data_IF_169794805580
#
_entry.id   IF_169794805580
#
_cell.length_a   1.000
_cell.length_b   1.000
_cell.length_c   1.000
_cell.angle_alpha   90.00
_cell.angle_beta   90.00
_cell.angle_gamma   90.00
#
_symmetry.space_group_name_H-M   'P 1'
#
loop_
_entity.id
_entity.type
_entity.pdbx_description
1 polymer ?
#
# COMPACT_ATOMS: atom_id res chain seq x y z
N UNK A 1 24.00 -64.71 22.78
CA UNK A 1 22.79 -63.71 22.48
C UNK A 1 22.55 -62.51 22.54
N UNK A 2 22.76 -62.57 20.80
CA UNK A 2 22.68 -61.64 19.80
C UNK A 2 21.82 -61.94 18.33
N UNK A 3 20.88 -62.46 18.43
CA UNK A 3 20.41 -62.97 17.55
C UNK A 3 18.83 -62.10 17.64
N UNK A 4 18.55 -62.01 18.89
CA UNK A 4 16.51 -61.09 19.08
C UNK A 4 16.64 -59.67 18.87
N UNK A 5 17.94 -58.68 18.53
CA UNK A 5 17.91 -57.49 18.41
C UNK A 5 18.39 -57.59 16.79
N UNK A 6 18.68 -58.56 16.18
CA UNK A 6 18.43 -57.98 14.64
C UNK A 6 17.00 -58.20 13.67
N UNK A 7 16.24 -58.78 14.57
CA UNK A 7 14.54 -59.05 13.97
C UNK A 7 14.05 -57.77 13.96
N UNK A 8 14.37 -57.28 15.40
CA UNK A 8 13.43 -55.81 15.75
C UNK A 8 13.44 -54.37 15.41
N UNK A 9 15.36 -54.51 14.68
CA UNK A 9 15.57 -53.47 14.08
C UNK A 9 15.26 -53.92 12.68
N UNK A 10 14.99 -55.12 11.66
CA UNK A 10 14.27 -55.17 10.53
C UNK A 10 12.84 -54.59 10.84
N UNK A 11 11.99 -54.97 11.56
CA UNK A 11 10.64 -54.74 11.68
C UNK A 11 10.30 -53.11 11.73
N UNK A 12 11.37 -52.68 12.41
CA UNK A 12 11.25 -51.13 12.80
C UNK A 12 11.75 -50.58 11.60
N UNK A 13 12.54 -50.86 10.33
CA UNK A 13 12.62 -50.03 9.43
C UNK A 13 11.89 -49.98 8.31
N UNK A 14 11.41 -51.66 8.47
CA UNK A 14 10.01 -52.09 7.02
C UNK A 14 8.97 -51.13 8.03
N UNK A 15 8.63 -50.70 8.92
CA UNK A 15 7.39 -50.27 9.43
C UNK A 15 7.92 -49.07 8.94
N UNK A 16 8.49 -48.66 9.35
CA UNK A 16 9.34 -46.88 8.96
C UNK A 16 9.21 -46.76 7.46
N UNK A 17 9.31 -47.34 6.56
CA UNK A 17 9.51 -47.47 5.37
C UNK A 17 8.25 -47.18 4.71
N UNK A 18 7.09 -48.10 5.18
CA UNK A 18 5.92 -48.55 4.69
C UNK A 18 4.68 -47.11 5.11
N UNK A 19 5.21 -46.93 6.23
CA UNK A 19 4.90 -45.24 6.95
C UNK A 19 5.11 -44.35 5.86
N UNK A 20 6.60 -43.93 5.48
CA UNK A 20 6.96 -43.04 4.56
C UNK A 20 6.74 -42.99 3.24
N UNK A 21 6.60 -44.53 3.04
CA UNK A 21 5.52 -44.86 1.41
C UNK A 21 4.02 -44.42 1.63
N UNK A 22 3.79 -44.93 2.78
CA UNK A 22 2.04 -44.64 2.71
C UNK A 22 1.66 -43.37 3.01
N UNK A 23 2.64 -42.26 3.53
CA UNK A 23 2.77 -40.91 4.09
C UNK A 23 3.06 -40.31 1.94
N UNK A 24 4.09 -41.00 1.33
CA UNK A 24 3.86 -39.99 0.26
C UNK A 24 3.17 -40.53 -0.96
N UNK A 25 2.04 -41.88 -0.69
CA UNK A 25 1.50 -41.74 -1.28
C UNK A 25 -0.09 -41.26 -1.02
N UNK A 26 -0.50 -41.31 0.48
CA UNK A 26 -1.52 -40.34 1.14
C UNK A 26 -1.42 -39.23 0.97
N UNK A 27 0.08 -38.44 1.04
CA UNK A 27 0.17 -36.52 0.96
C UNK A 27 1.16 -36.94 0.04
N UNK A 28 1.02 -36.90 -1.31
CA UNK A 28 1.65 -36.44 -2.71
C UNK A 28 2.13 -35.02 -2.14
N UNK A 29 3.65 -34.99 -1.56
CA UNK A 29 4.02 -33.50 -1.99
C UNK A 29 4.27 -33.11 -2.97
N UNK A 30 2.87 -32.71 -3.70
CA UNK A 30 2.53 -32.07 -4.89
C UNK A 30 2.13 -30.51 -4.27
N UNK A 31 2.74 -30.35 -3.00
CA UNK A 31 2.80 -28.22 -2.81
C UNK A 31 4.04 -28.04 -3.97
N UNK A 32 4.09 -28.84 -5.24
CA UNK A 32 4.42 -27.52 -6.35
C UNK A 32 4.06 -26.31 -5.99
N UNK A 33 4.43 -25.10 -5.70
CA UNK A 33 3.72 -23.93 -6.03
C UNK A 33 4.40 -23.80 -7.71
N UNK A 34 3.14 -23.71 -7.96
CA UNK A 34 3.01 -23.83 -9.30
C UNK A 34 3.48 -22.38 -9.47
N UNK A 35 4.60 -22.18 -10.80
CA UNK A 35 4.82 -20.48 -11.18
C UNK A 35 3.22 -20.19 -11.64
N UNK A 36 2.15 -21.15 -12.11
CA UNK A 36 0.84 -20.52 -12.74
C UNK A 36 0.08 -19.70 -11.23
N UNK A 37 0.33 -19.76 -9.75
CA UNK A 37 -0.66 -18.98 -9.52
C UNK A 37 -0.46 -17.78 -8.93
N UNK A 38 0.84 -17.41 -8.89
CA UNK A 38 1.40 -15.85 -8.85
C UNK A 38 1.03 -15.20 -9.73
N UNK A 39 1.20 -15.79 -11.50
CA UNK A 39 1.03 -15.40 -12.01
C UNK A 39 -0.14 -14.87 -13.01
N UNK A 40 -1.30 -15.59 -12.55
CA UNK A 40 -2.81 -15.72 -12.48
C UNK A 40 -3.72 -14.65 -11.50
N UNK A 41 -2.74 -14.78 -9.88
CA UNK A 41 -3.37 -13.41 -9.11
C UNK A 41 -2.75 -12.30 -9.80
N UNK A 42 -1.31 -12.25 -9.69
CA UNK A 42 -1.17 -10.84 -10.63
C UNK A 42 -1.70 -10.49 -11.86
N UNK A 43 -2.27 -11.57 -12.36
CA UNK A 43 -3.25 -11.24 -14.20
C UNK A 43 -4.34 -10.59 -13.20
N UNK A 44 -4.78 -11.44 -12.31
CA UNK A 44 -6.23 -10.60 -11.86
C UNK A 44 -6.61 -9.31 -11.18
N UNK A 45 -4.71 -9.13 -10.30
CA UNK A 45 -4.65 -7.99 -10.08
C UNK A 45 -4.23 -7.20 -11.02
N UNK A 46 -3.88 -6.92 -12.11
CA UNK A 46 -3.49 -6.09 -13.21
C UNK A 46 -4.93 -5.46 -14.10
N UNK A 47 -5.17 -6.61 -13.92
CA UNK A 47 -7.11 -6.61 -14.56
C UNK A 47 -7.81 -5.83 -13.51
N UNK A 48 -7.89 -5.86 -12.14
CA UNK A 48 -8.69 -5.12 -11.48
C UNK A 48 -8.22 -3.67 -11.34
N UNK A 49 -6.78 -3.22 -11.91
CA UNK A 49 -6.22 -1.99 -11.65
C UNK A 49 -7.03 -1.25 -13.13
N UNK A 50 -6.73 -2.39 -13.89
CA UNK A 50 -6.94 -1.39 -15.35
C UNK A 50 -8.20 -0.90 -15.64
N UNK A 51 -9.26 -2.20 -15.25
CA UNK A 51 -10.79 -1.87 -14.83
C UNK A 51 -10.91 -0.70 -14.07
N UNK A 52 -10.38 -0.34 -13.49
CA UNK A 52 -10.26 0.75 -12.18
C UNK A 52 -10.03 2.14 -12.93
N UNK A 53 -11.42 2.84 -13.20
CA UNK A 53 -11.50 4.27 -13.26
C UNK A 53 -11.77 4.93 -12.20
N UNK A 54 -11.20 6.22 -11.85
CA UNK A 54 -11.65 6.79 -11.17
C UNK A 54 -12.79 7.26 -11.21
N UNK A 55 -13.76 8.29 -10.24
CA UNK A 55 -15.04 8.51 -10.23
C UNK A 55 -14.99 9.82 -10.71
N UNK A 56 -14.47 10.63 -10.36
CA UNK A 56 -13.80 11.95 -10.68
C UNK A 56 -12.32 12.12 -10.69
N UNK A 57 -11.46 12.12 -11.87
CA UNK A 57 -10.09 12.31 -12.46
C UNK A 57 -10.01 13.98 -11.89
N UNK A 58 -9.08 14.43 -10.81
CA UNK A 58 -8.51 15.62 -10.35
C UNK A 58 -7.18 16.04 -11.78
N UNK A 59 -7.22 16.07 -12.54
CA UNK A 59 -6.18 16.20 -13.55
C UNK A 59 -5.43 17.37 -13.64
N UNK A 60 -6.40 18.17 -12.76
CA UNK A 60 -5.21 19.49 -11.97
C UNK A 60 -4.38 19.23 -10.94
N UNK A 61 -4.27 18.37 -10.50
CA UNK A 61 -3.67 17.83 -9.29
C UNK A 61 -1.83 18.60 -9.39
N UNK A 62 -1.57 18.04 -10.34
CA UNK A 62 -0.45 17.90 -11.10
C UNK A 62 -0.04 18.82 -11.91
N UNK A 63 -0.56 19.41 -12.53
CA UNK A 63 -1.03 20.07 -13.93
C UNK A 63 -0.46 21.81 -14.44
N UNK A 64 0.19 22.54 -12.75
CA UNK A 64 0.37 23.88 -13.26
C UNK A 64 1.90 23.99 -12.50
N UNK A 65 2.22 23.35 -11.50
CA UNK A 65 4.11 23.53 -10.82
C UNK A 65 4.51 21.97 -10.77
N UNK A 66 6.19 22.59 -10.59
CA UNK A 66 6.99 21.04 -9.88
C UNK A 66 6.58 21.18 -8.60
N UNK A 67 5.61 19.48 -8.16
CA UNK A 67 5.55 19.61 -7.15
C UNK A 67 6.60 18.93 -6.40
N UNK A 68 7.08 18.86 -5.39
CA UNK A 68 8.27 17.91 -4.94
C UNK A 68 7.45 16.58 -4.09
N UNK A 69 6.58 17.06 -3.29
CA UNK A 69 6.01 15.81 -2.49
C UNK A 69 4.79 16.28 -2.44
N UNK A 70 4.48 14.64 -2.51
CA UNK A 70 2.13 14.30 -2.58
C UNK A 70 2.31 13.96 -0.91
N UNK A 71 1.57 14.14 -0.41
CA UNK A 71 1.08 13.36 1.45
C UNK A 71 0.10 12.47 1.01
N UNK A 72 0.59 10.70 0.41
CA UNK A 72 -0.91 10.44 0.69
C UNK A 72 -1.76 9.97 1.31
N UNK A 73 -3.02 9.92 1.56
CA UNK A 73 -3.32 10.11 2.87
C UNK A 73 -4.52 8.89 2.65
N UNK A 74 -4.71 8.06 3.44
CA UNK A 74 -5.52 6.94 3.11
C UNK A 74 -6.39 7.07 3.87
N UNK A 75 -7.64 7.36 3.12
CA UNK A 75 -9.17 7.48 3.85
C UNK A 75 -10.65 6.34 3.91
N UNK A 76 -11.47 6.10 4.14
CA UNK A 76 -12.50 5.68 3.79
C UNK A 76 -13.62 6.56 3.47
N UNK A 77 -15.08 6.20 3.18
CA UNK A 77 -15.95 7.35 2.51
C UNK A 77 -16.68 8.21 3.61
N UNK A 78 -16.67 6.95 4.99
CA UNK A 78 -17.21 7.87 5.70
C UNK A 78 -16.74 8.49 6.49
N UNK A 79 -15.41 8.80 6.56
CA UNK A 79 -14.19 9.75 7.27
C UNK A 79 -14.20 11.19 6.78
N UNK A 80 -15.33 11.16 6.63
CA UNK A 80 -15.37 13.20 5.94
C UNK A 80 -14.90 14.10 7.22
N UNK A 81 -15.31 14.05 8.34
CA UNK A 81 -14.88 14.73 9.35
C UNK A 81 -13.48 14.82 9.51
N UNK A 82 -12.53 13.77 9.19
CA UNK A 82 -11.04 13.60 9.49
C UNK A 82 -10.75 14.09 8.12
N UNK A 83 -10.59 13.55 7.58
CA UNK A 83 -10.27 14.74 6.15
C UNK A 83 -10.58 16.25 6.09
N UNK A 84 -11.76 16.57 6.29
CA UNK A 84 -12.03 17.79 7.06
C UNK A 84 -11.15 18.85 7.99
N UNK A 85 -10.91 17.99 9.02
CA UNK A 85 -9.93 18.11 10.04
C UNK A 85 -8.33 17.90 9.58
N UNK A 86 -7.97 17.43 8.99
CA UNK A 86 -6.69 17.82 8.11
C UNK A 86 -6.57 18.58 7.46
N UNK A 87 -7.65 19.26 6.28
CA UNK A 87 -7.47 20.23 5.09
C UNK A 87 -7.28 21.64 6.04
N UNK A 88 -8.18 21.55 7.97
CA UNK A 88 -8.34 22.83 8.40
C UNK A 88 -7.01 22.67 9.10
N UNK A 89 -6.37 21.86 9.09
CA UNK A 89 -4.95 21.83 10.51
C UNK A 89 -3.54 21.84 9.59
N UNK A 90 -2.98 20.64 9.72
CA UNK A 90 -1.77 20.31 9.15
C UNK A 90 -1.68 20.30 7.58
N UNK A 91 -2.65 20.09 6.93
CA UNK A 91 -3.40 19.89 5.40
C UNK A 91 -3.20 21.00 4.80
N UNK A 92 -3.24 22.41 5.42
CA UNK A 92 -3.17 23.44 4.89
C UNK A 92 -1.83 24.45 5.32
N UNK A 93 -0.93 23.47 5.59
CA UNK A 93 0.43 23.75 5.82
C UNK A 93 0.95 24.51 4.78
N UNK A 94 1.69 25.69 4.64
CA UNK A 94 1.92 26.37 3.74
C UNK A 94 3.51 26.03 3.03
N UNK A 95 3.78 25.56 1.66
CA UNK A 95 4.74 25.75 1.45
C UNK A 95 6.14 26.02 2.05
N UNK A 96 7.15 25.61 2.60
CA UNK A 96 8.26 26.14 2.99
C UNK A 96 9.58 25.24 2.77
N UNK A 97 10.64 25.87 3.09
CA UNK A 97 12.09 25.07 2.85
C UNK A 97 12.23 24.94 1.06
N UNK A 98 11.66 25.92 0.27
CA UNK A 98 11.91 25.30 -1.20
C UNK A 98 11.25 23.92 -1.60
N UNK A 99 10.12 23.55 -0.92
CA UNK A 99 9.28 22.19 -1.09
C UNK A 99 8.36 22.64 -1.20
N UNK A 100 7.88 22.50 -2.73
CA UNK A 100 6.01 22.13 -2.92
C UNK A 100 5.18 21.10 -2.67
N UNK A 101 4.30 21.36 -1.59
CA UNK A 101 3.70 19.81 -1.22
C UNK A 101 1.71 19.77 -1.73
N UNK A 102 1.55 18.89 -1.71
CA UNK A 102 0.05 18.85 -1.97
C UNK A 102 -0.45 17.58 -1.11
N UNK A 103 -1.19 17.66 -0.86
CA UNK A 103 -2.36 16.07 -0.10
C UNK A 103 -2.96 15.52 -1.47
N UNK A 104 -3.19 14.29 -1.02
CA UNK A 104 -4.46 13.62 -1.50
C UNK A 104 -5.00 12.21 -0.79
N UNK A 105 -6.42 12.07 -0.97
CA UNK A 105 -6.90 11.46 -0.07
C UNK A 105 -7.35 10.43 -1.10
N UNK A 106 -6.67 9.05 -0.45
CA UNK A 106 -7.12 7.67 -1.20
C UNK A 106 -8.90 7.49 -0.41
N UNK A 107 -9.33 6.93 -1.67
CA UNK A 107 -11.02 6.36 -0.85
C UNK A 107 -11.90 5.65 -2.10
N UNK A 108 -12.05 4.31 -1.10
CA UNK A 108 -12.49 3.81 -1.49
C UNK A 108 -14.05 3.68 -1.75
N UNK A 109 -14.55 3.81 -2.94
CA UNK A 109 -16.21 3.95 -2.87
C UNK A 109 -16.96 2.34 -3.02
N UNK A 110 -18.54 2.44 -3.12
CA UNK A 110 -19.46 1.86 -3.48
C UNK A 110 -20.46 2.33 -4.05
N UNK A 111 -20.98 2.17 -5.05
CA UNK A 111 -21.67 3.07 -5.39
C UNK A 111 -23.51 3.06 -4.73
N UNK A 112 -23.69 1.79 -4.31
CA UNK A 112 -24.61 1.27 -3.19
C UNK A 112 -24.48 1.75 -1.41
N UNK A 113 -23.01 2.30 -1.15
CA UNK A 113 -22.35 2.54 -0.05
C UNK A 113 -23.01 3.83 0.64
N UNK A 114 -23.22 4.00 1.90
CA UNK A 114 -23.91 4.73 2.73
C UNK A 114 -23.60 5.77 2.53
N UNK A 115 -22.46 6.49 2.47
CA UNK A 115 -21.68 7.89 1.99
C UNK A 115 -21.61 7.80 0.26
N UNK A 116 -22.27 7.37 -0.32
CA UNK A 116 -21.65 7.71 -1.50
C UNK A 116 -21.96 8.70 -2.10
N UNK A 117 -23.36 9.07 -1.87
CA UNK A 117 -23.97 10.46 -2.18
C UNK A 117 -22.97 11.94 -1.61
N UNK A 118 -22.75 11.64 -0.50
CA UNK A 118 -21.85 12.89 0.11
C UNK A 118 -20.46 12.51 0.06
N UNK A 119 -20.26 11.78 -0.70
CA UNK A 119 -18.40 11.64 -0.97
C UNK A 119 -18.17 12.34 -2.24
N UNK A 120 -19.62 12.02 -3.04
CA UNK A 120 -19.67 12.75 -4.76
C UNK A 120 -19.54 14.45 -4.32
N UNK A 121 -20.63 14.90 -3.70
CA UNK A 121 -20.32 16.26 -3.37
C UNK A 121 -19.54 17.06 -2.80
N UNK A 122 -18.70 16.16 -1.94
CA UNK A 122 -17.20 16.46 -1.32
C UNK A 122 -15.63 16.50 -2.47
N UNK A 123 -15.93 15.69 -3.55
CA UNK A 123 -15.09 15.65 -4.87
C UNK A 123 -15.27 16.58 -6.25
N UNK A 124 -16.98 17.51 -6.07
CA UNK A 124 -17.63 18.25 -6.46
C UNK A 124 -16.77 19.81 -6.26
N UNK A 125 -16.69 19.94 -4.58
CA UNK A 125 -16.44 20.81 -4.25
C UNK A 125 -14.71 21.09 -3.75
N UNK A 126 -14.44 19.67 -3.16
CA UNK A 126 -12.54 18.94 -3.14
C UNK A 126 -12.33 18.76 -4.26
N UNK A 127 -10.81 19.29 -4.42
CA UNK A 127 -9.99 18.68 -5.79
C UNK A 127 -9.08 18.04 -5.33
N UNK A 128 -9.02 17.40 -3.96
CA UNK A 128 -8.03 16.06 -3.34
C UNK A 128 -8.49 14.63 -2.94
N UNK A 129 -9.27 14.60 -3.85
CA UNK A 129 -9.84 13.02 -3.97
C UNK A 129 -9.65 11.79 -4.83
N UNK A 130 -8.80 11.11 -4.74
CA UNK A 130 -8.65 9.97 -5.78
C UNK A 130 -9.47 9.07 -5.26
N UNK A 131 -10.37 8.56 -6.40
CA UNK A 131 -10.88 7.40 -5.81
C UNK A 131 -11.44 6.19 -6.43
N UNK A 132 -11.07 4.90 -5.22
CA UNK A 132 -10.75 3.77 -5.79
C UNK A 132 -11.89 2.99 -5.76
N UNK A 133 -12.53 2.18 -7.29
CA UNK A 133 -13.61 1.26 -7.29
C UNK A 133 -13.51 -0.03 -6.51
N UNK A 134 -13.08 -0.20 -5.20
CA UNK A 134 -13.50 -1.16 -4.15
C UNK A 134 -13.85 -0.80 -2.90
N UNK A 135 -14.42 -2.42 -2.55
CA UNK A 135 -14.54 -2.48 -0.91
C UNK A 135 -13.52 -1.53 -0.10
N UNK A 136 -14.34 -0.85 0.94
CA UNK A 136 -13.69 0.64 1.76
C UNK A 136 -12.36 -0.15 2.62
N UNK A 137 -12.11 -1.09 2.78
CA UNK A 137 -11.50 -1.92 3.76
C UNK A 137 -10.37 -2.50 3.03
N UNK A 138 -10.00 -2.40 1.73
CA UNK A 138 -8.55 -3.06 1.28
C UNK A 138 -7.79 -1.81 1.14
N UNK A 139 -6.78 -1.39 2.05
CA UNK A 139 -5.94 -0.64 2.07
C UNK A 139 -4.72 -0.63 1.23
N UNK A 140 -4.04 -2.26 1.20
CA UNK A 140 -3.15 -2.24 0.28
C UNK A 140 -3.71 -2.42 -1.28
N UNK A 141 -4.63 -2.54 -1.67
CA UNK A 141 -5.54 -2.07 -3.13
C UNK A 141 -5.29 -0.73 -3.17
N UNK A 142 -6.13 0.12 -2.31
CA UNK A 142 -5.85 1.52 -2.48
C UNK A 142 -4.42 2.43 -2.54
N UNK A 143 -3.15 1.78 -1.45
CA UNK A 143 -2.43 2.40 -2.39
C UNK A 143 -1.85 2.16 -3.52
N UNK A 144 -1.96 0.91 -3.91
CA UNK A 144 -1.07 0.43 -5.02
C UNK A 144 -1.85 1.14 -6.14
N UNK A 145 -3.33 1.36 -6.13
CA UNK A 145 -3.68 2.06 -7.26
C UNK A 145 -3.57 3.66 -7.18
N UNK A 146 -3.11 4.38 -5.84
CA UNK A 146 -2.49 5.76 -6.05
C UNK A 146 -1.23 5.49 -6.36
N UNK A 147 -0.46 4.65 -6.14
CA UNK A 147 1.09 4.79 -7.38
C UNK A 147 1.06 4.64 -8.52
N UNK A 148 -0.02 3.64 -8.98
CA UNK A 148 -0.37 3.29 -10.37
C UNK A 148 -0.47 4.78 -10.83
N UNK A 149 -2.13 5.45 -10.39
CA UNK A 149 -2.41 6.94 -10.43
C UNK A 149 -1.61 7.70 -10.94
N UNK A 150 -0.47 7.88 -9.35
CA UNK A 150 0.57 9.10 -9.35
C UNK A 150 1.77 8.86 -10.43
N UNK A 151 1.97 7.88 -10.97
CA UNK A 151 3.24 7.65 -12.02
C UNK A 151 2.14 8.02 -13.23
N UNK A 152 1.33 8.08 -13.83
CA UNK A 152 0.59 8.42 -14.68
C UNK A 152 0.34 9.63 -14.65
N UNK A 153 0.03 10.45 -13.43
CA UNK A 153 -0.62 11.67 -13.66
C UNK A 153 0.65 12.86 -12.96
N UNK A 154 1.46 12.56 -12.63
CA UNK A 154 1.72 13.41 -11.62
C UNK A 154 3.62 12.55 -11.86
N UNK A 155 3.84 12.56 -13.19
CA UNK A 155 5.68 12.19 -13.47
C UNK A 155 6.71 13.10 -12.89
N UNK A 156 6.29 13.90 -12.57
CA UNK A 156 7.64 15.02 -12.04
C UNK A 156 7.69 14.87 -10.64
N UNK A 157 6.62 14.64 -9.62
CA UNK A 157 6.62 14.16 -8.53
C UNK A 157 8.14 13.32 -8.21
N UNK A 158 8.95 14.05 -6.85
CA UNK A 158 10.16 13.11 -6.62
C UNK A 158 9.70 12.23 -4.89
N UNK A 159 9.43 13.01 -4.26
CA UNK A 159 8.70 11.98 -2.68
C UNK A 159 7.24 11.85 -2.62
N UNK A 160 7.10 11.33 -2.33
CA UNK A 160 5.67 10.56 -2.10
C UNK A 160 5.45 10.22 -0.47
N UNK A 161 4.85 10.89 0.78
CA UNK A 161 4.63 10.33 2.01
C UNK A 161 3.30 9.86 2.42
N UNK A 162 3.27 8.32 2.64
CA UNK A 162 2.42 7.84 3.40
C UNK A 162 1.53 8.02 4.38
N UNK A 163 0.68 8.37 4.81
CA UNK A 163 -0.07 7.93 6.11
C UNK A 163 -1.99 8.07 6.08
N UNK A 164 -2.15 7.87 7.26
CA UNK A 164 -3.71 7.58 7.58
C UNK A 164 -4.43 8.90 7.85
N UNK A 165 -5.73 9.02 7.69
CA UNK A 165 -6.77 10.08 7.84
C UNK A 165 -6.91 10.48 9.59
N UNK A 166 -6.15 9.36 10.49
CA UNK A 166 -6.40 9.44 11.96
C UNK A 166 -5.06 10.06 12.68
N UNK A 167 -4.42 10.34 11.53
CA UNK A 167 -2.24 10.61 12.28
C UNK A 167 -2.33 12.19 12.09
N UNK A 168 -1.57 12.59 12.89
CA UNK A 168 -1.36 13.73 12.78
C UNK A 168 0.08 14.31 11.87
N UNK A 169 0.85 14.92 11.06
CA UNK A 169 1.99 15.41 10.58
C UNK A 169 2.43 16.62 10.56
N UNK A 170 3.46 16.28 10.93
CA UNK A 170 4.21 17.63 10.94
C UNK A 170 4.96 18.06 9.72
N UNK A 171 3.89 18.77 9.02
CA UNK A 171 4.30 19.06 7.47
C UNK A 171 5.65 19.78 7.43
N UNK A 172 5.89 20.86 8.24
CA UNK A 172 7.07 21.80 8.53
C UNK A 172 8.56 21.18 8.58
N UNK A 173 8.40 19.93 9.85
CA UNK A 173 9.45 18.98 9.92
C UNK A 173 9.66 17.85 8.43
N UNK A 174 8.67 17.73 8.14
CA UNK A 174 8.77 16.52 6.69
C UNK A 174 9.06 17.54 5.56
N UNK A 175 8.84 19.45 5.38
CA UNK A 175 9.39 19.60 4.37
C UNK A 175 11.13 20.16 4.36
N UNK A 176 11.33 19.86 5.89
CA UNK A 176 13.27 20.42 6.11
C UNK A 176 13.22 18.40 5.32
N UNK A 177 12.69 17.53 5.98
CA UNK A 177 13.55 16.29 5.41
C UNK A 177 13.52 16.20 4.31
N UNK A 178 12.76 16.59 3.23
CA UNK A 178 12.79 16.75 1.73
C UNK A 178 13.93 17.72 1.15
N UNK A 179 13.96 18.79 1.74
CA UNK A 179 14.78 19.72 1.33
C UNK A 179 15.90 18.96 1.72
N UNK A 180 16.44 18.31 2.63
CA UNK A 180 17.72 17.85 3.17
C UNK A 180 17.71 16.75 2.26
N UNK A 181 16.57 15.57 1.90
CA UNK A 181 17.11 14.54 0.80
C UNK A 181 17.48 15.24 -0.56
N UNK A 182 17.03 16.90 -0.87
CA UNK A 182 17.48 17.18 -2.38
C UNK A 182 18.96 17.46 -2.03
N UNK A 183 19.60 17.99 -1.27
CA UNK A 183 20.60 18.38 -1.30
C UNK A 183 22.03 17.31 -1.05
N UNK A 184 20.99 16.27 -0.05
CA UNK A 184 22.38 15.41 0.63
C UNK A 184 21.63 13.96 0.97
N UNK A 185 21.52 12.88 -0.64
CA UNK A 185 20.35 11.94 -0.02
C UNK A 185 20.73 10.60 0.48
N UNK A 186 22.15 10.51 0.47
CA UNK A 186 23.26 9.36 1.20
C UNK A 186 22.77 9.45 3.18
N UNK A 187 23.30 11.16 2.85
CA UNK A 187 23.35 11.28 4.84
C UNK A 187 22.22 11.15 5.05
N UNK A 188 20.47 11.49 4.79
CA UNK A 188 19.23 11.48 5.32
C UNK A 188 19.11 9.75 5.39
N UNK A 189 19.44 8.80 4.29
CA UNK A 189 19.26 7.69 4.45
C UNK A 189 19.47 6.63 5.42
N UNK A 190 21.18 7.32 5.96
CA UNK A 190 22.23 6.68 7.16
C UNK A 190 21.06 7.29 8.38
N UNK A 191 20.59 8.49 8.15
CA UNK A 191 20.05 9.19 9.89
C UNK A 191 18.86 8.37 10.27
N UNK A 192 17.47 8.41 9.09
CA UNK A 192 16.87 8.37 9.43
C UNK A 192 16.06 7.26 8.80
N UNK A 193 16.55 6.37 7.75
CA UNK A 193 15.79 4.92 7.45
C UNK A 193 16.88 3.79 7.63
N UNK A 194 18.18 3.97 8.20
CA UNK A 194 19.04 2.45 8.09
C UNK A 194 19.29 2.71 9.71
N UNK A 195 19.55 4.23 10.62
CA UNK A 195 20.19 4.06 12.02
C UNK A 195 18.86 4.15 12.90
N UNK A 196 17.17 3.91 12.42
CA UNK A 196 16.24 3.66 13.21
C UNK A 196 16.04 2.74 14.18
N UNK A 197 17.06 2.35 14.90
CA UNK A 197 16.88 1.57 16.15
C UNK A 197 15.64 2.14 16.56
N UNK A 198 14.51 1.66 16.62
CA UNK A 198 13.42 1.44 17.57
C UNK A 198 13.40 1.27 19.35
N UNK A 199 14.18 2.61 19.96
CA UNK A 199 14.37 2.33 21.10
C UNK A 199 13.33 1.43 22.05
#
# INVERSE_FOLDING_TARGET
MRRYSSDRICFLLSASLLIYIAWRVLYPSGYSATDGDDATERLAYLKALNNSKPLIENLELCSSNKIDLIILIISTSGNFLERQAIRETWGSTPDMFTVRSQHLFVIGYHPYGKFYKDLIKEGEHEKDLLYVPKKEQEYTFKEIYAYQWLTQHCPNVTYIFKTEDDLFVNVLLLHEIIRELKTDPDDVYNRYLYNSQID
#
